data_IF_902662808738
#
_entry.id   IF_902662808738
#
_cell.length_a   1.000
_cell.length_b   1.000
_cell.length_c   1.000
_cell.angle_alpha   90.00
_cell.angle_beta   90.00
_cell.angle_gamma   90.00
#
_symmetry.space_group_name_H-M   'P 1'
#
loop_
_entity.id
_entity.type
_entity.pdbx_description
1 polymer ?
#
# COMPACT_ATOMS: atom_id res chain seq x y z
N UNK A 1 3.81 -19.90 -74.16
CA UNK A 1 3.03 -19.17 -73.28
C UNK A 1 2.94 -19.29 -71.78
N UNK A 2 3.61 -18.31 -71.74
CA UNK A 2 4.42 -18.03 -69.75
C UNK A 2 3.10 -18.39 -69.07
N UNK A 3 2.77 -18.85 -68.05
CA UNK A 3 1.89 -19.10 -66.90
C UNK A 3 2.54 -17.73 -65.55
N UNK A 4 1.89 -17.08 -65.59
CA UNK A 4 2.31 -16.28 -64.82
C UNK A 4 1.50 -16.75 -63.11
N UNK A 5 2.69 -16.94 -62.47
CA UNK A 5 2.32 -17.62 -60.94
C UNK A 5 2.31 -15.80 -60.54
N UNK A 6 1.47 -16.09 -59.45
CA UNK A 6 1.10 -14.59 -58.51
C UNK A 6 1.43 -15.12 -56.65
N UNK A 7 2.92 -14.96 -56.86
CA UNK A 7 2.96 -15.24 -55.37
C UNK A 7 2.34 -14.55 -54.43
N UNK A 8 1.56 -15.69 -53.45
CA UNK A 8 1.18 -14.95 -52.32
C UNK A 8 1.71 -14.23 -51.40
N UNK A 9 1.96 -12.53 -51.15
CA UNK A 9 2.25 -12.34 -49.95
C UNK A 9 1.88 -12.75 -48.83
N UNK A 10 2.66 -13.16 -47.91
CA UNK A 10 2.60 -13.74 -46.58
C UNK A 10 1.83 -12.34 -45.77
N UNK A 11 0.47 -12.44 -45.53
CA UNK A 11 0.30 -11.33 -44.71
C UNK A 11 1.02 -10.84 -43.07
N UNK A 12 1.60 -10.42 -42.54
CA UNK A 12 2.14 -10.52 -41.01
C UNK A 12 1.13 -10.25 -40.07
N UNK A 13 1.29 -10.62 -39.07
CA UNK A 13 0.00 -11.12 -37.88
C UNK A 13 -0.28 -9.14 -37.73
N UNK A 14 -1.64 -8.95 -37.84
CA UNK A 14 -2.12 -7.82 -37.19
C UNK A 14 -1.90 -7.64 -35.42
N UNK A 15 -0.86 -6.18 -35.11
CA UNK A 15 -0.31 -5.88 -33.99
C UNK A 15 -2.20 -5.17 -33.62
N UNK A 16 -2.55 -6.08 -32.13
CA UNK A 16 -3.76 -5.27 -31.53
C UNK A 16 -3.16 -4.00 -31.05
N UNK A 17 -4.71 -3.22 -31.18
CA UNK A 17 -4.73 -1.63 -30.56
C UNK A 17 -3.82 -1.65 -29.17
N UNK A 18 -4.03 -2.55 -28.18
CA UNK A 18 -3.27 -2.57 -27.27
C UNK A 18 -1.87 -2.81 -27.32
N UNK A 19 -1.14 -3.64 -28.36
CA UNK A 19 -0.09 -3.84 -28.59
C UNK A 19 0.27 -2.60 -29.01
N UNK A 20 -0.08 -1.92 -29.58
CA UNK A 20 0.24 -1.04 -30.50
C UNK A 20 0.36 0.39 -29.48
N UNK A 21 -0.66 0.63 -28.91
CA UNK A 21 -0.72 1.51 -27.86
C UNK A 21 0.22 1.46 -26.59
N UNK A 22 1.32 0.40 -26.27
CA UNK A 22 1.90 -0.07 -25.16
C UNK A 22 1.09 -0.26 -23.93
N UNK A 23 0.03 -0.79 -23.87
CA UNK A 23 -1.21 -0.59 -22.92
C UNK A 23 -1.42 -2.06 -22.48
N UNK A 24 -1.06 -2.10 -21.23
CA UNK A 24 -1.40 -3.81 -21.05
C UNK A 24 -2.97 -4.18 -20.60
N UNK A 25 -4.01 -2.82 -21.04
CA UNK A 25 -5.57 -2.93 -20.65
C UNK A 25 -5.76 -3.30 -22.17
N UNK A 26 -7.05 -4.03 -22.04
CA UNK A 26 -7.68 -4.36 -23.51
C UNK A 26 -8.50 -3.41 -24.06
N UNK A 27 -7.90 -2.41 -25.01
CA UNK A 27 -8.26 -1.34 -25.74
C UNK A 27 -9.03 -1.59 -26.86
N UNK A 28 -8.92 -2.96 -27.11
CA UNK A 28 -10.41 -3.55 -28.13
C UNK A 28 -11.33 -3.62 -27.78
N UNK A 29 -11.24 -4.58 -26.28
CA UNK A 29 -13.02 -4.66 -25.82
C UNK A 29 -13.23 -3.20 -25.13
N UNK A 30 -12.44 -2.22 -24.59
CA UNK A 30 -13.14 -0.96 -23.92
C UNK A 30 -13.79 -0.13 -25.63
N UNK A 31 -12.99 -0.18 -26.52
CA UNK A 31 -13.35 0.42 -27.14
C UNK A 31 -15.10 0.00 -27.86
N UNK A 32 -15.50 -1.45 -27.46
CA UNK A 32 -16.81 -2.28 -27.56
C UNK A 32 -17.84 -2.09 -26.77
N UNK A 33 -17.23 -1.87 -25.35
CA UNK A 33 -18.00 -1.17 -24.13
C UNK A 33 -18.51 -0.06 -24.79
N UNK A 34 -17.39 0.78 -24.45
CA UNK A 34 -17.88 2.32 -25.15
C UNK A 34 -18.72 2.49 -26.21
N UNK A 35 -19.17 1.64 -27.75
CA UNK A 35 -20.19 1.34 -28.20
C UNK A 35 -21.39 0.91 -27.80
N UNK A 36 -21.40 0.44 -27.05
CA UNK A 36 -22.65 -0.83 -26.54
C UNK A 36 -23.18 0.30 -25.68
N UNK A 37 -22.72 0.93 -24.81
CA UNK A 37 -23.45 1.38 -23.98
C UNK A 37 -24.21 2.80 -24.20
N UNK A 38 -24.38 3.71 -25.58
CA UNK A 38 -24.86 3.84 -26.22
C UNK A 38 -24.47 5.99 -25.49
N UNK A 39 -23.16 6.54 -25.04
CA UNK A 39 -23.40 7.29 -23.84
C UNK A 39 -23.05 8.36 -24.95
N UNK A 40 -22.49 8.36 -26.53
CA UNK A 40 -22.17 9.32 -27.45
C UNK A 40 -22.12 8.57 -28.86
N UNK A 41 -22.88 9.23 -29.74
CA UNK A 41 -23.51 8.58 -30.87
C UNK A 41 -21.98 8.56 -31.96
N UNK A 42 -20.77 8.87 -31.97
CA UNK A 42 -19.73 8.42 -32.41
C UNK A 42 -18.01 8.46 -31.52
N UNK A 43 -17.90 7.33 -30.86
CA UNK A 43 -16.51 7.02 -30.15
C UNK A 43 -15.23 7.42 -31.21
N UNK A 44 -14.77 8.06 -30.57
CA UNK A 44 -13.41 8.96 -31.34
C UNK A 44 -12.18 7.34 -31.29
N UNK A 45 -11.21 7.39 -32.17
CA UNK A 45 -10.30 6.07 -31.90
C UNK A 45 -9.32 6.18 -31.01
N UNK A 46 -9.13 7.19 -30.40
CA UNK A 46 -8.07 7.65 -29.35
C UNK A 46 -8.94 7.66 -28.04
N UNK A 47 -10.49 7.32 -27.66
CA UNK A 47 -11.45 7.43 -26.47
C UNK A 47 -10.57 6.37 -25.82
N UNK A 48 -10.97 5.32 -26.23
CA UNK A 48 -10.27 3.68 -25.70
C UNK A 48 -8.99 3.48 -25.22
N UNK A 49 -8.08 4.27 -25.73
CA UNK A 49 -6.67 4.05 -25.70
C UNK A 49 -6.46 5.00 -24.58
N UNK A 50 -6.98 6.35 -24.75
CA UNK A 50 -7.19 7.25 -23.20
C UNK A 50 -7.88 6.69 -22.28
N UNK A 51 -8.98 5.68 -22.16
CA UNK A 51 -9.42 5.11 -20.69
C UNK A 51 -8.79 3.80 -20.39
N UNK A 52 -7.97 3.12 -21.29
CA UNK A 52 -6.88 2.02 -20.96
C UNK A 52 -6.44 2.79 -20.57
N UNK A 53 -5.19 3.95 -20.38
CA UNK A 53 -3.67 4.28 -20.09
C UNK A 53 -4.53 4.86 -18.63
N UNK A 54 -5.77 5.67 -18.67
CA UNK A 54 -6.24 6.23 -17.58
C UNK A 54 -5.85 4.93 -16.49
N UNK A 55 -6.97 4.14 -16.59
CA UNK A 55 -6.92 2.81 -15.85
C UNK A 55 -6.27 1.79 -15.39
N UNK A 56 -4.91 1.92 -16.60
CA UNK A 56 -3.73 1.45 -16.52
C UNK A 56 -2.83 2.05 -15.18
N UNK A 57 -3.12 3.40 -15.56
CA UNK A 57 -2.31 4.30 -14.27
C UNK A 57 -2.76 4.55 -13.18
N UNK A 58 -4.58 4.22 -12.89
CA UNK A 58 -4.79 4.03 -11.43
C UNK A 58 -4.77 2.85 -10.73
N UNK A 59 -5.01 1.56 -11.90
CA UNK A 59 -4.31 0.36 -11.16
C UNK A 59 -2.66 0.30 -10.68
N UNK A 60 -2.04 0.73 -11.81
CA UNK A 60 -0.43 0.55 -11.31
C UNK A 60 -0.33 0.98 -10.18
N UNK A 61 -1.06 2.49 -9.94
CA UNK A 61 -0.45 3.14 -8.40
C UNK A 61 -0.90 2.73 -7.23
N UNK A 62 -1.57 1.48 -7.07
CA UNK A 62 -1.87 0.89 -5.63
C UNK A 62 -1.49 -0.72 -5.91
N UNK A 63 -0.12 -1.21 -6.35
CA UNK A 63 0.15 -2.55 -5.98
C UNK A 63 0.06 -2.94 -4.34
N UNK A 64 -0.36 -3.88 -3.96
CA UNK A 64 -0.65 -4.02 -2.64
C UNK A 64 1.28 -4.25 -2.36
N UNK A 65 1.32 -4.32 -1.28
CA UNK A 65 3.00 -3.87 -0.76
C UNK A 65 3.84 -3.52 -1.60
N UNK A 66 3.65 -2.07 -2.01
CA UNK A 66 4.58 -1.04 -3.03
C UNK A 66 4.16 0.05 -1.74
N UNK A 67 3.36 0.87 -0.92
CA UNK A 67 3.34 1.46 0.02
C UNK A 67 3.89 1.38 1.20
N UNK A 68 3.71 0.36 1.85
CA UNK A 68 4.19 -0.02 3.09
C UNK A 68 5.67 0.08 2.92
N UNK A 69 6.59 -0.92 2.25
CA UNK A 69 8.47 0.01 2.02
C UNK A 69 8.55 1.01 1.68
N UNK A 70 7.55 1.86 1.67
CA UNK A 70 7.63 3.12 0.99
C UNK A 70 7.35 4.24 2.89
N UNK A 71 6.36 3.24 3.35
CA UNK A 71 5.89 3.94 4.67
C UNK A 71 7.05 3.24 5.59
N UNK A 72 7.32 2.45 5.33
CA UNK A 72 8.47 1.78 6.64
C UNK A 72 9.81 3.01 5.97
N UNK A 73 10.09 3.09 4.95
CA UNK A 73 11.53 3.74 4.75
C UNK A 73 11.60 5.30 5.00
N UNK A 74 10.28 5.89 5.34
CA UNK A 74 9.89 6.96 5.90
C UNK A 74 9.22 7.49 6.66
N UNK A 75 9.02 6.48 7.34
CA UNK A 75 9.39 6.66 9.19
C UNK A 75 10.97 6.34 9.68
N UNK A 76 11.62 5.07 9.13
CA UNK A 76 12.39 4.93 9.56
C UNK A 76 13.73 6.67 9.48
N UNK A 77 13.24 7.33 8.31
CA UNK A 77 14.19 8.90 8.54
C UNK A 77 13.58 9.73 9.01
N UNK A 78 12.57 9.51 9.64
CA UNK A 78 12.11 10.71 10.77
C UNK A 78 11.81 10.07 12.12
N UNK A 79 12.13 11.18 12.87
CA UNK A 79 12.26 11.13 14.49
C UNK A 79 10.86 11.93 14.97
N UNK A 80 9.44 11.72 14.36
CA UNK A 80 8.50 12.53 14.49
C UNK A 80 7.67 11.55 15.20
N UNK A 81 7.42 11.85 16.97
CA UNK A 81 6.18 10.97 17.44
C UNK A 81 4.85 11.07 16.62
N UNK A 82 4.66 9.22 16.32
CA UNK A 82 3.55 8.89 15.70
C UNK A 82 2.21 9.11 15.95
N UNK A 83 2.12 9.11 16.98
CA UNK A 83 1.05 9.29 18.30
C UNK A 83 0.51 10.17 18.74
N UNK A 84 -0.69 10.43 18.35
CA UNK A 84 -1.33 12.16 18.72
C UNK A 84 -1.25 12.77 19.96
N UNK A 85 -1.11 13.50 20.10
CA UNK A 85 -0.41 14.23 21.70
C UNK A 85 -1.50 14.20 22.67
N UNK A 86 -2.34 14.55 21.81
CA UNK A 86 -3.57 14.95 23.04
C UNK A 86 -4.13 13.21 22.82
N UNK A 87 -4.53 12.47 22.32
CA UNK A 87 -4.87 11.33 22.50
C UNK A 87 -4.11 10.71 23.70
N UNK A 88 -2.54 10.71 23.47
CA UNK A 88 -1.75 10.08 24.59
C UNK A 88 -1.95 11.02 25.64
N UNK A 89 -1.84 12.42 25.90
CA UNK A 89 -2.18 13.06 27.01
C UNK A 89 -3.09 12.33 27.96
N UNK A 90 -4.49 12.53 27.20
CA UNK A 90 -6.09 11.96 27.67
C UNK A 90 -5.46 10.39 28.32
N UNK A 91 -5.06 9.69 27.64
CA UNK A 91 -4.74 8.23 28.29
C UNK A 91 -3.79 8.58 29.71
N UNK A 92 -2.68 8.77 29.37
CA UNK A 92 -2.15 9.21 30.87
C UNK A 92 -2.75 9.83 31.81
N UNK A 93 -3.26 10.78 31.52
CA UNK A 93 -4.24 11.28 33.04
C UNK A 93 -5.63 10.59 33.24
N UNK A 94 -5.93 9.54 32.30
CA UNK A 94 -6.97 8.60 32.66
C UNK A 94 -6.31 7.42 33.57
N UNK A 95 -5.10 7.06 33.23
CA UNK A 95 -4.52 5.86 33.97
C UNK A 95 -4.21 6.27 35.28
N UNK A 96 -3.50 7.71 35.07
CA UNK A 96 -2.81 8.23 36.49
C UNK A 96 -3.98 8.44 37.63
N UNK A 97 -5.14 8.76 36.94
CA UNK A 97 -6.73 9.18 38.24
C UNK A 97 -6.55 7.97 38.92
N UNK A 98 -6.59 6.71 38.64
CA UNK A 98 -6.48 5.36 39.28
C UNK A 98 -5.81 5.01 40.18
N UNK A 99 -4.35 5.59 40.07
CA UNK A 99 -3.62 5.49 41.18
C UNK A 99 -3.61 6.97 42.14
N UNK A 100 -3.81 8.04 41.76
CA UNK A 100 -3.98 9.15 42.72
C UNK A 100 -5.00 10.33 41.92
N UNK A 101 -5.94 10.93 42.90
CA UNK A 101 -6.41 11.63 42.21
C UNK A 101 -5.99 13.39 42.29
N UNK A 102 -6.45 14.09 41.69
CA UNK A 102 -5.37 15.53 41.02
C UNK A 102 -4.25 15.71 40.93
N UNK A 103 -3.52 14.66 40.09
CA UNK A 103 -2.06 14.63 39.71
C UNK A 103 -2.28 15.87 38.15
N UNK A 104 -1.12 16.77 38.66
CA UNK A 104 -0.90 17.97 37.71
C UNK A 104 0.40 17.05 36.85
N UNK A 105 0.47 17.26 35.75
CA UNK A 105 1.63 16.83 34.38
C UNK A 105 2.25 17.95 34.22
N UNK A 106 3.30 18.05 34.36
CA UNK A 106 4.22 19.00 33.85
C UNK A 106 4.34 18.60 31.90
N UNK A 107 4.16 19.79 30.91
CA UNK A 107 4.15 19.44 29.77
C UNK A 107 5.49 18.13 29.05
N UNK A 108 6.40 18.72 29.67
CA UNK A 108 8.15 17.86 29.34
C UNK A 108 7.86 16.53 30.13
N UNK A 109 6.59 16.10 30.86
CA UNK A 109 6.81 14.44 31.60
C UNK A 109 6.06 14.12 30.75
N UNK A 110 4.78 14.50 29.93
CA UNK A 110 4.06 13.74 29.04
C UNK A 110 4.92 13.92 27.74
N UNK A 111 5.48 14.22 27.37
CA UNK A 111 6.62 14.45 26.26
C UNK A 111 7.07 13.22 26.42
N UNK A 112 8.24 13.06 27.62
CA UNK A 112 9.38 11.74 27.82
C UNK A 112 8.37 10.56 27.48
N UNK A 113 6.93 10.61 28.69
CA UNK A 113 6.89 9.28 28.87
C UNK A 113 6.11 8.97 26.95
N UNK A 114 5.60 9.91 26.66
CA UNK A 114 5.05 9.42 24.51
C UNK A 114 7.02 8.97 23.93
N UNK A 115 7.91 9.86 24.24
CA UNK A 115 9.10 8.93 23.74
C UNK A 115 9.51 8.21 24.09
N UNK A 116 9.07 7.70 25.48
CA UNK A 116 9.76 6.63 26.23
C UNK A 116 8.70 4.81 25.46
N UNK A 117 7.41 5.45 25.97
CA UNK A 117 6.77 4.36 24.93
C UNK A 117 6.24 3.81 23.42
N UNK A 118 6.76 4.91 22.55
CA UNK A 118 6.74 5.11 21.26
C UNK A 118 8.11 4.23 20.98
N UNK A 119 9.35 4.36 21.34
CA UNK A 119 10.72 3.98 21.33
C UNK A 119 10.19 2.46 22.18
N UNK A 120 9.81 2.63 23.07
CA UNK A 120 9.94 0.87 23.17
C UNK A 120 8.51 -0.08 22.28
N UNK A 121 7.39 0.73 22.08
CA UNK A 121 6.30 0.20 20.89
C UNK A 121 7.57 -0.50 19.73
N UNK A 122 8.11 0.59 19.08
CA UNK A 122 9.09 -0.17 18.07
C UNK A 122 9.89 -1.14 18.13
N UNK A 123 10.70 -0.85 19.07
CA UNK A 123 11.36 -2.00 19.43
C UNK A 123 10.88 -3.57 19.32
N UNK A 124 9.99 -3.40 20.31
CA UNK A 124 8.93 -4.80 20.51
C UNK A 124 8.31 -5.22 19.26
N UNK A 125 7.59 -4.24 17.53
CA UNK A 125 7.32 -4.41 16.69
C UNK A 125 8.30 -5.13 15.77
N UNK A 126 9.60 -4.55 15.95
CA UNK A 126 10.70 -4.97 15.52
C UNK A 126 11.04 -6.60 16.02
N UNK A 127 10.94 -6.96 17.01
CA UNK A 127 10.84 -8.53 17.38
C UNK A 127 10.03 -9.35 17.17
N UNK A 128 8.88 -8.51 17.27
CA UNK A 128 7.37 -9.45 16.43
C UNK A 128 7.60 -9.60 15.30
N UNK A 129 8.28 -8.81 14.59
CA UNK A 129 8.36 -9.26 12.77
C UNK A 129 9.56 -10.11 12.56
N UNK A 130 10.82 -10.06 13.73
CA UNK A 130 11.55 -11.25 13.56
C UNK A 130 10.76 -12.65 14.11
N UNK A 131 9.99 -12.70 14.83
CA UNK A 131 9.16 -13.75 14.93
C UNK A 131 8.06 -14.42 13.95
N UNK A 132 7.64 -13.49 13.47
CA UNK A 132 7.03 -13.81 12.33
C UNK A 132 7.58 -14.08 10.81
N UNK A 133 8.84 -13.34 11.08
CA UNK A 133 9.85 -14.07 9.67
C UNK A 133 10.57 -15.30 10.06
N UNK A 134 10.94 -15.79 11.16
CA UNK A 134 11.01 -17.05 11.52
C UNK A 134 9.72 -18.21 11.44
N UNK A 135 8.66 -17.70 11.56
CA UNK A 135 7.75 -18.66 10.86
C UNK A 135 7.17 -18.30 9.82
N UNK A 136 8.03 -17.87 8.83
CA UNK A 136 7.76 -18.14 7.56
C UNK A 136 6.54 -17.00 7.09
N UNK A 137 6.39 -16.46 8.15
CA UNK A 137 5.29 -15.29 7.75
C UNK A 137 5.64 -13.81 7.39
N UNK A 138 4.82 -12.75 6.36
CA UNK A 138 5.34 -11.56 6.15
C UNK A 138 4.44 -10.64 7.10
N UNK A 139 3.07 -11.23 7.62
CA UNK A 139 2.33 -10.81 8.60
C UNK A 139 2.60 -10.96 9.61
N UNK A 140 2.84 -9.86 10.86
CA UNK A 140 2.53 -10.17 12.44
C UNK A 140 1.28 -10.48 12.94
N UNK A 141 1.45 -11.27 13.89
CA UNK A 141 -0.03 -11.60 14.51
C UNK A 141 0.20 -11.26 16.06
N UNK A 142 -0.84 -11.71 17.04
CA UNK A 142 -0.96 -11.44 18.25
C UNK A 142 -0.35 -12.42 19.16
N UNK A 143 0.26 -13.78 18.23
CA UNK A 143 1.37 -14.94 19.17
C UNK A 143 2.48 -14.72 18.65
N UNK A 144 2.87 -13.92 18.05
CA UNK A 144 4.26 -13.08 17.76
C UNK A 144 4.43 -12.01 18.90
N UNK A 145 3.46 -11.57 19.42
CA UNK A 145 3.94 -10.17 19.93
C UNK A 145 3.99 -10.90 21.67
N UNK A 146 3.32 -11.44 21.57
CA UNK A 146 2.86 -12.65 22.73
C UNK A 146 4.46 -13.87 23.02
N UNK A 147 5.06 -13.75 21.91
CA UNK A 147 6.07 -14.50 21.63
C UNK A 147 7.05 -13.58 21.84
N UNK A 148 7.60 -12.24 21.57
CA UNK A 148 8.56 -11.44 21.99
C UNK A 148 8.49 -10.97 23.43
N UNK A 149 7.19 -10.16 23.59
CA UNK A 149 7.61 -10.49 24.84
C UNK A 149 7.84 -11.52 26.03
N UNK A 150 7.52 -12.98 25.67
CA UNK A 150 8.12 -13.81 26.70
C UNK A 150 9.74 -13.85 26.96
N UNK A 151 10.10 -13.51 25.10
CA UNK A 151 11.92 -14.24 25.26
C UNK A 151 12.29 -12.60 26.10
N UNK A 152 11.74 -11.52 25.78
CA UNK A 152 12.24 -10.75 26.74
C UNK A 152 12.30 -9.83 27.97
N UNK A 153 11.62 -10.94 28.60
CA UNK A 153 11.18 -11.27 30.11
C UNK A 153 10.30 -10.41 30.29
N UNK A 154 9.45 -9.61 29.75
CA UNK A 154 8.66 -8.60 30.16
C UNK A 154 7.24 -9.56 30.05
N UNK A 155 7.57 -10.30 31.78
CA UNK A 155 6.54 -10.77 32.07
C UNK A 155 5.49 -9.89 32.82
N UNK A 156 4.05 -10.19 32.83
CA UNK A 156 2.70 -9.07 33.27
C UNK A 156 2.99 -9.95 34.76
#
# INVERSE_FOLDING_TARGET
MSGSGKGGKVKGKAKSRSNRAGLKFPVGRIHRLLRKGNYVERVGAGAPVYIAAVMEYLAARYRPGTVAPREIRHYQKSTELLIRKLSFQRLVREIAQDFKTDLRFQSSALMALQEAIEASLVGLFEDTNLCAIHAKRVTIMPKDVQLARRIRGERA
#
